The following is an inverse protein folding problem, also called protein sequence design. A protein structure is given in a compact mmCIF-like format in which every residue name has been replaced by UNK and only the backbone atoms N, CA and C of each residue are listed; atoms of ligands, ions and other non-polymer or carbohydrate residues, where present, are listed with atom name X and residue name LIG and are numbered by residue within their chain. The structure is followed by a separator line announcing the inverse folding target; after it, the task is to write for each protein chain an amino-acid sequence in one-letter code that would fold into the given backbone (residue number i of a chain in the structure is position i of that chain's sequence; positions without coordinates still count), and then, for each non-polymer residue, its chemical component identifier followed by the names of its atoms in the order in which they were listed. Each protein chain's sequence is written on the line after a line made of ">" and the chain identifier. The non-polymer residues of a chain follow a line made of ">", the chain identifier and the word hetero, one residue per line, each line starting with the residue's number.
data_IF_761845100689
#
_entry.id   IF_761845100689
#
_cell.length_a   1.000
_cell.length_b   1.000
_cell.length_c   1.000
_cell.angle_alpha   90.00
_cell.angle_beta   90.00
_cell.angle_gamma   90.00
#
_symmetry.space_group_name_H-M   'P 1'
#
loop_
_entity.id
_entity.type
_entity.pdbx_description
1 polymer ?
#
# COMPACT_ATOMS: atom_id res chain seq x y z
N UNK A 1 -2.47 18.90 16.12
CA UNK A 1 -2.76 17.74 15.25
C UNK A 1 -4.28 17.30 14.31
N UNK A 2 -4.01 17.13 13.29
CA UNK A 2 -4.96 17.32 12.09
C UNK A 2 -5.67 15.79 12.51
N UNK A 3 -6.89 15.79 12.58
CA UNK A 3 -7.65 15.04 12.92
C UNK A 3 -8.32 14.28 10.98
N UNK A 4 -7.99 13.28 10.73
CA UNK A 4 -8.58 12.42 9.63
C UNK A 4 -10.16 12.47 9.67
N UNK A 5 -10.76 12.77 8.48
CA UNK A 5 -12.44 12.22 8.50
C UNK A 5 -12.99 12.12 6.70
N UNK A 6 -12.69 11.25 6.59
CA UNK A 6 -12.96 10.72 5.33
C UNK A 6 -13.92 9.91 5.50
N UNK A 7 -15.15 10.20 4.32
CA UNK A 7 -16.19 9.04 4.10
C UNK A 7 -15.25 7.89 3.56
N UNK A 8 -16.31 6.54 3.48
CA UNK A 8 -15.93 5.51 2.52
C UNK A 8 -15.48 5.52 1.33
N UNK A 9 -16.49 6.39 0.93
CA UNK A 9 -15.90 6.23 -0.98
C UNK A 9 -14.50 7.44 -0.81
N UNK A 10 -14.60 8.70 0.04
CA UNK A 10 -12.88 9.04 -0.06
C UNK A 10 -11.96 7.94 -0.23
N UNK A 11 -11.89 7.23 1.57
CA UNK A 11 -11.06 6.72 0.84
C UNK A 11 -11.04 5.39 0.28
N UNK A 12 -11.70 4.97 -0.16
CA UNK A 12 -12.07 3.78 -1.20
C UNK A 12 -11.24 4.88 -2.81
N UNK A 13 -11.37 5.64 -3.31
CA UNK A 13 -10.90 6.95 -3.76
C UNK A 13 -9.13 6.57 -3.49
N UNK A 14 -9.16 7.19 -2.41
CA UNK A 14 -7.67 7.59 -1.86
C UNK A 14 -6.79 5.91 -2.54
N UNK A 15 -7.16 4.71 -1.82
CA UNK A 15 -6.69 3.75 -2.08
C UNK A 15 -6.59 3.30 -3.82
N UNK A 16 -7.67 3.46 -4.16
CA UNK A 16 -7.41 3.63 -5.99
C UNK A 16 -6.79 4.05 -6.52
N UNK A 17 -6.47 5.41 -5.91
CA UNK A 17 -4.70 6.27 -6.11
C UNK A 17 -3.60 5.25 -5.84
N UNK A 18 -3.72 5.15 -4.70
CA UNK A 18 -2.30 4.29 -4.62
C UNK A 18 -2.38 3.40 -5.12
N UNK A 19 -3.10 2.11 -5.78
CA UNK A 19 -3.02 1.32 -6.54
C UNK A 19 -2.56 1.34 -7.46
N UNK A 20 -3.12 2.86 -8.35
CA UNK A 20 -2.40 2.91 -9.64
C UNK A 20 -1.33 3.48 -9.80
N UNK A 21 -1.04 4.54 -8.67
CA UNK A 21 0.46 5.17 -8.60
C UNK A 21 1.43 3.96 -8.03
N UNK A 22 0.82 2.89 -7.27
CA UNK A 22 2.00 1.60 -7.04
C UNK A 22 2.09 0.79 -8.52
N UNK A 23 1.05 0.67 -9.47
CA UNK A 23 0.99 0.17 -10.71
C UNK A 23 1.97 0.82 -11.61
N UNK A 24 1.78 1.59 -11.82
CA UNK A 24 2.74 2.32 -12.42
C UNK A 24 3.96 2.86 -12.04
N UNK A 25 4.49 2.56 -10.80
CA UNK A 25 5.94 2.31 -10.62
C UNK A 25 6.80 1.05 -10.65
N UNK A 26 5.79 -0.20 -9.99
CA UNK A 26 6.35 -1.38 -10.43
C UNK A 26 6.44 -1.46 -11.81
N UNK A 27 5.74 -1.49 -12.92
CA UNK A 27 5.49 -1.13 -14.37
C UNK A 27 6.37 -0.81 -15.08
N UNK A 28 7.04 0.62 -14.27
CA UNK A 28 8.06 1.21 -14.76
C UNK A 28 9.35 0.57 -14.20
N UNK A 29 9.76 0.19 -13.00
CA UNK A 29 10.95 -0.75 -12.57
C UNK A 29 11.01 -1.66 -13.37
N UNK A 30 9.80 -2.53 -13.25
CA UNK A 30 9.92 -4.02 -13.87
C UNK A 30 10.68 -4.13 -15.43
N UNK A 31 10.14 -2.60 -15.78
CA UNK A 31 10.68 -2.61 -17.52
C UNK A 31 12.06 -2.08 -17.85
N UNK A 32 12.06 -1.20 -16.88
CA UNK A 32 13.61 -0.14 -17.15
C UNK A 32 14.75 -1.07 -16.48
N UNK A 33 14.60 -1.45 -15.25
CA UNK A 33 15.44 -2.20 -13.97
C UNK A 33 15.52 -3.70 -14.51
N UNK A 34 14.65 -4.39 -14.80
CA UNK A 34 14.73 -5.74 -14.89
C UNK A 34 14.47 -6.35 -16.76
N UNK A 35 14.30 -4.90 -17.38
CA UNK A 35 13.74 -5.48 -18.86
C UNK A 35 12.51 -5.90 -18.97
N UNK A 36 11.74 -6.10 -18.32
CA UNK A 36 10.52 -6.99 -18.75
C UNK A 36 10.90 -8.21 -18.60
N UNK A 37 11.69 -8.73 -17.47
CA UNK A 37 11.61 -9.86 -17.47
C UNK A 37 11.97 -10.40 -15.86
N UNK A 38 11.22 -11.08 -15.64
CA UNK A 38 11.02 -11.72 -14.26
C UNK A 38 12.18 -12.50 -13.46
N UNK A 39 13.24 -11.30 -13.23
CA UNK A 39 14.29 -12.21 -12.44
C UNK A 39 14.91 -11.51 -11.12
N UNK A 40 15.68 -12.28 -10.71
CA UNK A 40 16.50 -12.03 -9.17
C UNK A 40 15.63 -12.31 -7.73
N UNK A 41 15.55 -11.66 -7.09
CA UNK A 41 15.35 -12.09 -5.70
C UNK A 41 13.88 -12.20 -5.70
N UNK A 42 12.89 -13.14 -5.32
CA UNK A 42 11.67 -12.95 -5.09
C UNK A 42 11.11 -13.02 -3.70
N UNK A 43 9.74 -12.19 -3.42
CA UNK A 43 9.68 -11.50 -2.17
C UNK A 43 8.56 -10.74 -2.32
N UNK A 44 7.90 -10.52 -0.66
CA UNK A 44 6.65 -9.44 -0.85
C UNK A 44 6.58 -8.48 -0.61
N UNK A 45 5.70 -7.45 -0.67
CA UNK A 45 5.31 -6.12 -0.54
C UNK A 45 4.30 -5.83 -0.17
N UNK A 46 3.86 -4.85 1.14
CA UNK A 46 2.80 -4.53 1.75
C UNK A 46 3.13 -2.74 1.76
N UNK A 47 1.90 -1.62 2.40
CA UNK A 47 2.08 -0.68 2.83
C UNK A 47 1.08 -0.95 3.87
N UNK A 48 1.85 -0.44 5.30
CA UNK A 48 0.78 -0.56 6.51
C UNK A 48 0.90 1.24 7.16
N UNK A 49 -0.96 1.11 7.42
CA UNK A 49 -1.11 2.21 8.25
C UNK A 49 -1.26 2.52 9.08
N UNK A 50 -0.42 3.30 10.46
CA UNK A 50 -0.64 3.30 11.74
C UNK A 50 -1.22 4.24 12.22
N UNK A 51 -1.03 4.44 13.56
CA UNK A 51 -1.88 5.41 14.23
C UNK A 51 -3.68 5.58 14.43
N UNK A 52 -3.99 4.38 13.51
CA UNK A 52 -5.37 4.60 13.74
C UNK A 52 -5.99 3.01 14.30
N UNK A 53 -7.45 3.54 15.54
CA UNK A 53 -7.46 2.17 16.14
C UNK A 53 -8.57 1.47 15.81
N UNK A 54 -8.75 0.30 15.35
CA UNK A 54 -9.71 -0.48 14.62
C UNK A 54 -11.01 -0.06 15.11
N UNK A 55 -11.01 0.14 16.37
CA UNK A 55 -12.83 0.90 16.84
C UNK A 55 -12.90 1.93 16.92
N UNK A 56 -12.39 2.55 16.22
CA UNK A 56 -12.74 4.40 15.97
C UNK A 56 -13.34 4.49 14.95
N UNK A 57 -13.77 5.75 14.39
CA UNK A 57 -14.96 6.10 13.53
C UNK A 57 -14.38 6.15 12.24
N UNK A 58 -12.52 6.59 12.39
CA UNK A 58 -11.84 6.04 11.19
C UNK A 58 -11.04 4.68 10.59
N UNK A 59 -11.07 4.46 11.66
CA UNK A 59 -10.67 2.86 11.50
C UNK A 59 -11.84 1.92 10.94
N UNK A 60 -13.01 2.41 11.31
CA UNK A 60 -14.71 1.61 10.86
C UNK A 60 -14.45 1.73 9.30
N UNK A 61 -14.05 2.88 9.16
CA UNK A 61 -14.62 3.83 7.52
C UNK A 61 -13.31 2.89 7.23
N UNK A 62 -12.02 2.98 7.47
CA UNK A 62 -10.78 2.10 6.52
C UNK A 62 -11.79 0.66 6.42
N UNK A 63 -11.86 -0.27 7.21
CA UNK A 63 -12.29 -1.86 7.31
C UNK A 63 -13.21 -1.77 5.97
N UNK A 64 -14.85 -0.55 6.28
CA UNK A 64 -15.62 -0.39 5.39
C UNK A 64 -15.15 -0.20 4.23
N UNK A 65 -14.16 0.31 3.59
CA UNK A 65 -13.37 0.54 2.42
C UNK A 65 -12.66 -0.43 1.51
N UNK A 66 -12.54 -1.18 2.88
CA UNK A 66 -11.97 -3.17 2.24
C UNK A 66 -10.56 -3.08 2.48
N UNK A 67 -10.11 -2.20 3.09
CA UNK A 67 -8.31 -2.21 4.23
C UNK A 67 -8.26 -3.02 5.41
N UNK A 68 -7.75 -4.07 5.07
CA UNK A 68 -7.04 -5.30 6.34
C UNK A 68 -6.54 -4.53 7.19
N UNK A 69 -7.23 -5.04 8.70
CA UNK A 69 -7.04 -4.68 9.83
C UNK A 69 -5.63 -6.22 10.44
N UNK A 70 -4.95 -5.42 11.03
CA UNK A 70 -3.81 -6.01 11.23
C UNK A 70 -3.99 -5.80 13.31
N UNK A 71 -4.58 -6.59 14.29
CA UNK A 71 -4.82 -6.67 15.49
C UNK A 71 -3.54 -6.78 16.19
N UNK A 72 -2.77 -7.59 15.71
CA UNK A 72 -1.60 -8.15 15.43
C UNK A 72 -0.48 -7.56 15.58
N UNK A 73 0.08 -6.74 14.33
CA UNK A 73 0.83 -5.92 14.08
C UNK A 73 0.35 -4.61 14.80
N UNK A 74 -1.51 -4.10 15.11
CA UNK A 74 -1.73 -2.21 15.35
C UNK A 74 -1.88 -1.93 14.20
N UNK A 75 -1.85 -2.36 13.22
CA UNK A 75 -2.36 -1.22 11.75
C UNK A 75 -2.85 -1.84 10.66
N UNK A 76 -3.16 -1.02 10.13
CA UNK A 76 -3.77 -1.40 8.64
C UNK A 76 -3.07 -1.68 7.71
N UNK A 77 -3.53 -2.75 6.88
CA UNK A 77 -2.26 -3.66 5.86
C UNK A 77 -3.14 -3.19 4.24
N UNK A 78 -2.09 -2.80 3.21
CA UNK A 78 -2.47 -3.39 1.85
C UNK A 78 -1.38 -4.21 0.93
N UNK A 79 -1.99 -5.48 1.00
CA UNK A 79 -0.84 -6.58 0.36
C UNK A 79 -0.72 -6.21 -1.17
N UNK A 80 1.25 -6.52 -1.44
CA UNK A 80 0.96 -5.81 -2.73
C UNK A 80 -0.04 -5.01 -3.62
N UNK A 81 0.31 -3.88 -3.16
CA UNK A 81 -0.77 -2.75 -3.22
C UNK A 81 -0.33 -2.14 -5.07
N UNK A 82 0.64 -2.79 -5.77
CA UNK A 82 0.64 -2.78 -6.78
C UNK A 82 0.10 -3.65 -7.82
N UNK A 83 -0.44 -4.70 -7.29
CA UNK A 83 -1.40 -5.87 -7.71
C UNK A 83 -0.21 -6.69 -8.87
N UNK A 84 1.16 -6.18 -9.11
CA UNK A 84 1.54 -6.77 -10.24
C UNK A 84 2.19 -7.95 -10.18
N UNK A 85 2.22 -8.60 -11.09
CA UNK A 85 2.19 -10.03 -10.68
C UNK A 85 3.46 -11.34 -11.06
N UNK A 86 4.41 -10.09 -11.18
CA UNK A 86 6.06 -10.46 -10.90
C UNK A 86 6.28 -11.25 -9.68
N UNK A 87 7.51 -12.01 -9.58
CA UNK A 87 7.59 -12.60 -8.07
C UNK A 87 9.21 -11.87 -7.19
N UNK A 88 9.59 -10.96 -8.06
CA UNK A 88 10.86 -9.38 -8.20
C UNK A 88 10.44 -9.51 -6.91
N UNK A 89 11.01 -8.88 -5.87
CA UNK A 89 11.13 -8.50 -4.91
C UNK A 89 10.84 -6.60 -5.36
N UNK A 90 11.91 -6.09 -5.52
CA UNK A 90 12.32 -4.81 -5.42
C UNK A 90 11.07 -3.92 -6.56
N UNK A 91 10.47 -4.84 -7.42
CA UNK A 91 9.62 -4.50 -8.29
C UNK A 91 8.32 -4.45 -7.11
N UNK A 92 7.80 -4.96 -6.64
CA UNK A 92 6.86 -5.07 -5.48
C UNK A 92 7.59 -4.02 -4.43
N UNK A 93 8.30 -3.48 -3.80
CA UNK A 93 8.67 -2.50 -3.04
C UNK A 93 8.73 -1.50 -3.77
N UNK A 94 8.77 -1.18 -5.20
CA UNK A 94 8.78 0.36 -5.99
C UNK A 94 6.89 1.00 -5.73
N UNK A 95 6.44 -0.20 -6.08
CA UNK A 95 4.55 -0.33 -6.19
C UNK A 95 4.42 0.17 -4.09
N UNK A 96 5.16 -0.66 -3.43
CA UNK A 96 4.67 -0.07 -1.85
C UNK A 96 5.10 1.16 -2.22
N UNK A 97 6.11 1.57 -2.54
CA UNK A 97 6.96 2.86 -1.64
C UNK A 97 6.06 3.99 -1.88
N UNK A 98 5.63 3.83 -3.95
CA UNK A 98 4.66 4.64 -4.06
C UNK A 98 2.86 4.72 -3.45
N UNK A 99 2.53 3.52 -3.44
CA UNK A 99 1.24 4.01 -2.19
C UNK A 99 1.86 4.70 -1.07
N UNK A 100 2.52 4.29 -0.26
CA UNK A 100 2.87 5.14 1.16
C UNK A 100 2.85 6.66 0.62
N UNK A 101 3.50 7.07 -0.57
CA UNK A 101 3.11 8.50 -0.72
C UNK A 101 1.60 9.23 -0.89
N UNK A 102 1.41 8.44 -1.62
CA UNK A 102 -0.10 8.43 -1.77
C UNK A 102 -1.12 8.60 -0.79
N UNK A 103 -0.35 7.98 0.21
CA UNK A 103 -1.42 7.52 1.85
C UNK A 103 -0.37 9.00 2.41
N UNK A 104 0.25 8.93 2.45
CA UNK A 104 1.10 10.34 3.03
C UNK A 104 0.67 12.16 2.30
N UNK A 105 0.20 11.47 1.72
CA UNK A 105 0.02 12.80 0.78
C UNK A 105 -1.47 13.38 1.63
N UNK A 106 -2.37 12.53 1.65
CA UNK A 106 -3.95 12.34 2.32
C UNK A 106 -3.87 12.30 4.22
N UNK A 107 -2.67 12.35 4.74
CA UNK A 107 -2.39 12.71 6.00
C UNK A 107 -1.84 10.91 6.66
N UNK A 108 -1.76 10.00 6.33
CA UNK A 108 -2.17 8.73 6.95
C UNK A 108 -0.49 9.15 7.26
N UNK A 109 -0.19 8.20 8.27
CA UNK A 109 0.99 7.52 8.51
C UNK A 109 1.31 6.02 8.07
N UNK A 110 1.82 6.12 6.90
CA UNK A 110 2.58 4.83 6.28
C UNK A 110 3.38 4.59 5.64
N UNK A 111 3.78 3.14 5.64
CA UNK A 111 5.02 2.90 5.43
C UNK A 111 5.51 1.67 5.13
N UNK A 112 5.87 1.98 3.67
CA UNK A 112 5.99 0.11 2.76
C UNK A 112 7.01 -0.56 3.75
N UNK A 113 6.62 -2.22 3.50
CA UNK A 113 7.50 -2.93 3.83
C UNK A 113 7.20 -3.98 2.93
N UNK A 114 8.57 -5.37 3.01
CA UNK A 114 9.00 -6.03 2.27
C UNK A 114 10.05 -7.23 2.79
N UNK A 115 9.50 -8.47 2.45
CA UNK A 115 10.29 -9.50 2.56
C UNK A 115 10.46 -10.50 1.92
N UNK A 116 12.23 -11.08 1.91
CA UNK A 116 12.15 -12.12 1.22
C UNK A 116 11.40 -13.28 1.23
N UNK A 117 11.13 -13.92 0.03
CA UNK A 117 9.92 -15.16 0.32
C UNK A 117 11.40 -16.82 0.37
#
# INVERSE_FOLDING_TARGET
>A
MTTLNYTVDEVKAIVAEAKSEARKAADEFFQTKLGGQDQYACGFAWVDIYGIKGNTKLGKTLKAAGIERSDYKKCFSIWNPSEHGCQNIDTKEAGAYAAQKVFEKYGFRAYAGSRLD
#
